data_IF_303765536085
#
_entry.id   IF_303765536085
#
_cell.length_a   1.000
_cell.length_b   1.000
_cell.length_c   1.000
_cell.angle_alpha   90.00
_cell.angle_beta   90.00
_cell.angle_gamma   90.00
#
_symmetry.space_group_name_H-M   'P 1'
#
loop_
_entity.id
_entity.type
_entity.pdbx_description
1 polymer ?
#
# COMPACT_ATOMS: atom_id res chain seq x y z
N UNK A 1 -16.49 -10.11 90.93
CA UNK A 1 -16.45 -11.65 91.71
C UNK A 1 -15.18 -11.94 91.78
N UNK A 2 -14.84 -11.89 92.77
CA UNK A 2 -13.29 -12.10 93.24
C UNK A 2 -12.96 -13.61 93.34
N UNK A 3 -11.98 -13.62 92.31
CA UNK A 3 -11.57 -15.36 92.31
C UNK A 3 -10.56 -15.29 93.46
N UNK A 4 -10.54 -16.07 94.09
CA UNK A 4 -9.76 -16.27 95.52
C UNK A 4 -8.37 -17.11 94.89
N UNK A 5 -7.40 -16.46 95.15
CA UNK A 5 -6.08 -16.58 94.41
C UNK A 5 -4.95 -17.97 95.17
N UNK A 6 -5.74 -18.60 96.13
CA UNK A 6 -5.37 -19.67 97.01
C UNK A 6 -5.56 -21.13 96.47
N UNK A 7 -6.51 -21.11 95.42
CA UNK A 7 -6.92 -22.38 94.77
C UNK A 7 -6.58 -22.76 93.33
N UNK A 8 -5.35 -22.22 92.95
CA UNK A 8 -4.59 -22.55 91.77
C UNK A 8 -3.31 -22.90 92.50
N UNK A 9 -3.02 -23.96 92.52
CA UNK A 9 -1.79 -24.62 93.17
C UNK A 9 -1.79 -25.33 91.35
N UNK A 10 -0.29 -24.75 90.94
CA UNK A 10 0.47 -25.49 89.69
C UNK A 10 0.31 -27.37 89.86
N UNK A 11 -0.09 -27.64 89.09
CA UNK A 11 -0.09 -29.10 89.21
C UNK A 11 2.04 -28.82 88.87
N UNK A 12 2.49 -29.27 89.91
CA UNK A 12 3.87 -30.01 89.93
C UNK A 12 4.23 -31.25 88.81
N UNK A 13 4.88 -30.34 87.83
CA UNK A 13 5.34 -31.37 86.42
C UNK A 13 4.61 -30.88 85.48
N UNK A 14 3.70 -30.14 84.95
CA UNK A 14 2.76 -29.16 83.78
C UNK A 14 3.77 -27.72 83.69
N UNK A 15 5.14 -28.28 83.40
CA UNK A 15 5.94 -26.43 82.72
C UNK A 15 6.11 -26.26 81.36
N UNK A 16 4.79 -25.66 80.86
CA UNK A 16 4.70 -25.77 79.49
C UNK A 16 6.38 -25.52 79.26
N UNK A 17 6.51 -26.28 77.73
CA UNK A 17 7.72 -26.02 77.18
C UNK A 17 8.21 -25.15 76.21
N UNK A 18 8.47 -23.94 77.17
CA UNK A 18 8.85 -22.94 76.64
C UNK A 18 10.01 -22.66 75.95
N UNK A 19 11.04 -23.95 76.24
CA UNK A 19 11.98 -23.83 75.29
C UNK A 19 11.53 -24.61 74.07
N UNK A 20 10.74 -25.26 73.80
CA UNK A 20 10.18 -26.12 72.73
C UNK A 20 9.23 -24.80 71.89
N UNK A 21 8.99 -24.15 72.97
CA UNK A 21 7.98 -23.00 71.84
C UNK A 21 8.74 -21.99 71.39
N UNK A 22 9.43 -21.44 71.88
CA UNK A 22 10.74 -20.24 71.81
C UNK A 22 11.30 -21.24 70.51
N UNK A 23 11.89 -22.30 70.33
CA UNK A 23 12.95 -23.05 69.54
C UNK A 23 11.82 -23.47 67.92
N UNK A 24 10.36 -23.70 68.27
CA UNK A 24 9.36 -23.42 67.48
C UNK A 24 9.34 -22.29 66.75
N UNK A 25 8.99 -21.04 67.09
CA UNK A 25 8.56 -19.73 67.37
C UNK A 25 10.43 -19.36 66.48
N UNK A 26 11.27 -19.47 67.11
CA UNK A 26 12.74 -19.19 66.10
C UNK A 26 12.71 -19.98 65.03
N UNK A 27 12.27 -21.22 64.59
CA UNK A 27 12.18 -21.54 63.40
C UNK A 27 11.45 -21.53 62.55
N UNK A 28 10.02 -21.00 63.04
CA UNK A 28 8.76 -20.40 61.98
C UNK A 28 9.29 -18.97 61.53
N UNK A 29 9.96 -18.28 62.46
CA UNK A 29 10.60 -16.79 62.09
C UNK A 29 11.52 -16.78 61.03
N UNK A 30 12.40 -18.38 61.07
CA UNK A 30 13.73 -18.43 60.64
C UNK A 30 13.06 -18.55 58.99
N UNK A 31 12.24 -19.79 58.78
CA UNK A 31 11.35 -20.00 57.41
C UNK A 31 10.93 -18.66 56.75
N UNK A 32 10.30 -18.24 57.82
CA UNK A 32 9.41 -17.26 56.88
C UNK A 32 10.26 -16.06 56.40
N UNK A 33 11.38 -16.05 57.32
CA UNK A 33 12.67 -14.49 56.94
C UNK A 33 12.74 -15.35 55.41
N UNK A 34 13.52 -16.81 55.53
CA UNK A 34 13.87 -17.37 54.34
C UNK A 34 13.01 -17.08 52.97
N UNK A 35 11.73 -17.30 53.18
CA UNK A 35 11.06 -17.71 52.09
C UNK A 35 10.79 -16.30 51.48
N UNK A 36 10.59 -14.62 52.21
CA UNK A 36 10.68 -13.67 52.16
C UNK A 36 12.34 -12.92 51.05
N UNK A 37 13.03 -13.91 51.73
CA UNK A 37 14.43 -13.71 51.02
C UNK A 37 14.42 -14.27 49.62
N UNK A 38 13.87 -15.37 50.09
CA UNK A 38 13.89 -16.11 48.41
C UNK A 38 13.16 -15.70 47.53
N UNK A 39 12.12 -15.14 48.02
CA UNK A 39 11.03 -14.61 46.84
C UNK A 39 11.69 -13.26 46.47
N UNK A 40 12.41 -12.38 47.52
CA UNK A 40 12.99 -10.95 47.11
C UNK A 40 13.57 -11.49 46.04
N UNK A 41 14.67 -12.45 45.92
CA UNK A 41 16.25 -12.81 45.40
C UNK A 41 15.08 -13.12 44.34
N UNK A 42 14.31 -13.98 44.12
CA UNK A 42 13.85 -14.26 42.93
C UNK A 42 12.73 -13.10 41.81
N UNK A 43 11.86 -12.77 42.79
CA UNK A 43 11.56 -10.81 42.07
C UNK A 43 12.75 -10.48 41.46
N UNK A 44 13.78 -9.85 42.19
CA UNK A 44 14.84 -9.43 41.30
C UNK A 44 15.52 -10.10 40.30
N UNK A 45 16.15 -11.24 40.86
CA UNK A 45 16.06 -11.75 39.44
C UNK A 45 15.21 -11.62 38.00
N UNK A 46 13.89 -12.18 38.53
CA UNK A 46 13.18 -11.52 37.42
C UNK A 46 12.72 -10.36 37.00
N UNK A 47 13.74 -9.23 37.95
CA UNK A 47 13.45 -7.92 37.60
C UNK A 47 14.28 -7.70 36.35
N UNK A 48 15.56 -8.17 36.53
CA UNK A 48 16.74 -8.36 35.97
C UNK A 48 16.61 -9.14 34.50
N UNK A 49 15.88 -10.30 34.49
CA UNK A 49 15.59 -10.82 33.24
C UNK A 49 15.03 -10.37 31.87
N UNK A 50 15.42 -10.84 30.73
CA UNK A 50 14.73 -10.20 29.49
C UNK A 50 13.03 -10.50 29.35
N UNK A 51 12.67 -11.62 30.22
CA UNK A 51 11.33 -11.87 30.46
C UNK A 51 10.76 -10.58 31.20
N UNK A 52 11.10 -9.89 32.01
CA UNK A 52 10.63 -9.01 32.52
C UNK A 52 10.43 -7.50 31.51
N UNK A 53 11.76 -7.27 31.01
CA UNK A 53 12.18 -6.26 29.89
C UNK A 53 11.02 -6.81 28.94
N UNK A 54 10.81 -7.68 27.89
CA UNK A 54 10.24 -7.63 27.39
C UNK A 54 8.71 -7.26 27.78
N UNK A 55 8.21 -8.02 29.00
CA UNK A 55 6.54 -7.94 29.25
C UNK A 55 6.42 -6.46 29.47
N UNK A 56 7.56 -5.92 30.49
CA UNK A 56 7.34 -3.82 30.71
C UNK A 56 7.73 -3.60 29.18
N UNK A 57 8.18 -4.03 28.05
CA UNK A 57 7.96 -3.02 26.93
C UNK A 57 6.74 -3.20 26.33
N UNK A 58 6.18 -4.14 26.36
CA UNK A 58 4.62 -4.99 26.08
C UNK A 58 3.35 -4.12 26.58
N UNK A 59 3.86 -3.92 28.09
CA UNK A 59 3.35 -2.99 28.68
C UNK A 59 3.27 -1.64 28.96
N UNK A 60 3.87 -0.90 28.34
CA UNK A 60 3.89 0.68 28.24
C UNK A 60 3.02 1.19 27.82
N UNK A 61 2.64 2.62 28.32
CA UNK A 61 1.62 3.19 27.42
C UNK A 61 1.50 3.44 25.68
N UNK A 62 1.09 3.50 25.01
CA UNK A 62 0.61 3.58 23.56
C UNK A 62 0.80 1.92 22.94
N UNK A 63 0.55 0.86 23.58
CA UNK A 63 0.85 -0.24 23.23
C UNK A 63 -0.43 -0.80 23.57
N UNK A 64 -0.73 -1.96 22.75
CA UNK A 64 -2.27 -2.54 22.57
C UNK A 64 -2.14 -3.58 23.44
N UNK A 65 -3.17 -3.21 24.56
CA UNK A 65 -3.19 -4.44 26.15
C UNK A 65 -3.98 -6.16 25.35
N UNK A 66 -4.11 -6.89 26.29
CA UNK A 66 -4.37 -7.95 25.42
C UNK A 66 -5.73 -8.37 25.41
N UNK A 67 -6.75 -6.97 26.41
CA UNK A 67 -8.25 -7.15 26.41
C UNK A 67 -8.63 -5.89 24.92
N UNK A 68 -7.76 -5.00 24.51
CA UNK A 68 -8.00 -4.49 23.45
C UNK A 68 -7.35 -5.18 22.28
N UNK A 69 -6.47 -6.02 21.95
CA UNK A 69 -6.29 -6.86 20.50
C UNK A 69 -7.89 -7.24 21.06
N UNK A 70 -7.71 -8.31 21.79
CA UNK A 70 -9.35 -9.32 21.62
C UNK A 70 -10.48 -8.59 21.19
N UNK A 71 -10.48 -7.11 21.73
CA UNK A 71 -11.95 -6.30 21.15
C UNK A 71 -11.61 -5.82 19.76
N UNK A 72 -10.31 -5.37 18.92
CA UNK A 72 -10.30 -3.92 18.01
C UNK A 72 -9.68 -5.12 16.89
N UNK A 73 -8.33 -6.00 17.26
CA UNK A 73 -7.80 -6.28 16.10
C UNK A 73 -8.07 -8.42 16.06
N UNK A 74 -8.73 -8.57 16.42
CA UNK A 74 -8.93 -10.37 16.77
C UNK A 74 -9.32 -10.53 15.35
N UNK A 75 -9.15 -12.26 15.41
CA UNK A 75 -9.82 -13.09 14.22
C UNK A 75 -11.60 -12.95 14.08
N UNK A 76 -11.77 -12.27 15.27
CA UNK A 76 -13.60 -12.47 15.97
C UNK A 76 -14.02 -11.19 15.30
N UNK A 77 -12.88 -9.93 15.46
CA UNK A 77 -13.23 -8.95 15.28
C UNK A 77 -13.37 -8.40 13.67
N UNK A 78 -12.66 -9.33 12.86
CA UNK A 78 -12.67 -9.53 11.47
C UNK A 78 -13.51 -10.19 10.50
N UNK A 79 -13.78 -11.62 11.13
CA UNK A 79 -15.14 -12.31 11.20
C UNK A 79 -16.12 -11.39 10.88
N UNK A 80 -15.97 -10.40 12.42
CA UNK A 80 -17.60 -9.83 12.33
C UNK A 80 -17.74 -8.75 11.04
N UNK A 81 -16.37 -7.66 10.96
CA UNK A 81 -16.67 -6.99 9.54
C UNK A 81 -16.71 -7.32 8.40
N UNK A 82 -16.36 -8.81 8.28
CA UNK A 82 -17.10 -9.76 7.14
C UNK A 82 -18.58 -9.91 6.37
N UNK A 83 -19.06 -9.67 7.59
CA UNK A 83 -20.89 -9.56 7.05
C UNK A 83 -20.67 -8.35 6.68
N UNK A 84 -20.06 -7.16 6.54
CA UNK A 84 -20.43 -5.96 5.81
C UNK A 84 -19.51 -5.40 5.00
N UNK A 85 -18.26 -5.95 4.87
CA UNK A 85 -16.83 -6.23 4.01
C UNK A 85 -17.14 -6.72 2.84
N UNK A 86 -17.35 -8.25 3.04
CA UNK A 86 -17.89 -9.03 2.22
C UNK A 86 -18.99 -10.03 2.18
N UNK A 87 -20.11 -9.53 1.89
CA UNK A 87 -21.43 -9.80 2.59
C UNK A 87 -22.00 -10.85 1.49
N UNK A 88 -21.68 -11.42 0.55
CA UNK A 88 -21.54 -12.56 -0.39
C UNK A 88 -21.00 -13.77 0.28
N UNK A 89 -19.98 -13.61 1.29
CA UNK A 89 -18.94 -14.87 1.46
C UNK A 89 -20.35 -15.63 2.44
N UNK A 90 -20.64 -16.79 2.64
CA UNK A 90 -21.64 -17.55 3.16
C UNK A 90 -21.06 -18.30 4.62
N UNK A 91 -19.71 -18.17 4.41
CA UNK A 91 -18.62 -18.95 5.29
C UNK A 91 -17.26 -17.80 5.68
N UNK A 92 -17.08 -16.62 5.95
CA UNK A 92 -15.80 -15.83 5.73
C UNK A 92 -14.53 -16.63 6.84
N UNK A 93 -13.89 -16.91 6.07
CA UNK A 93 -12.11 -17.05 7.18
C UNK A 93 -12.12 -15.65 7.70
N UNK A 94 -11.29 -15.12 8.66
CA UNK A 94 -10.98 -14.00 9.02
C UNK A 94 -10.04 -13.31 8.16
N UNK A 95 -9.22 -13.77 7.25
CA UNK A 95 -8.51 -13.38 6.47
C UNK A 95 -9.71 -12.88 5.10
N UNK A 96 -10.67 -12.95 4.60
CA UNK A 96 -11.21 -12.42 3.88
C UNK A 96 -12.18 -10.83 4.49
N UNK A 97 -11.52 -10.85 5.64
CA UNK A 97 -11.97 -9.37 5.42
C UNK A 97 -10.77 -8.50 6.79
N UNK A 98 -9.77 -9.27 6.97
CA UNK A 98 -8.62 -8.67 7.40
C UNK A 98 -7.20 -9.13 7.41
N UNK A 99 -6.05 -8.46 6.55
CA UNK A 99 -4.98 -9.28 7.25
C UNK A 99 -4.15 -9.23 8.35
N UNK A 100 -3.93 -10.87 8.23
CA UNK A 100 -3.30 -10.68 9.65
C UNK A 100 -1.33 -10.35 9.86
N UNK A 101 -1.11 -9.36 10.36
CA UNK A 101 -0.25 -8.48 10.39
C UNK A 101 1.20 -9.74 11.38
N UNK A 102 0.40 -10.52 12.28
CA UNK A 102 1.27 -10.88 13.30
C UNK A 102 0.36 -11.56 14.65
N UNK A 103 1.30 -11.65 15.76
CA UNK A 103 0.88 -12.14 16.89
C UNK A 103 1.33 -11.12 17.93
N UNK A 104 0.06 -10.60 18.97
CA UNK A 104 0.84 -9.80 20.07
C UNK A 104 0.24 -10.36 21.30
N UNK A 105 0.57 -10.78 22.69
CA UNK A 105 -0.05 -11.05 23.73
C UNK A 105 -0.73 -12.64 23.60
N UNK A 106 0.03 -13.84 22.33
CA UNK A 106 -0.48 -14.70 22.56
C UNK A 106 -1.45 -14.83 21.62
N UNK A 107 -2.00 -13.72 21.16
CA UNK A 107 -3.30 -13.49 19.97
C UNK A 107 -3.25 -13.23 18.49
N UNK A 108 -3.41 -13.80 17.90
CA UNK A 108 -3.26 -13.11 16.41
C UNK A 108 -4.35 -11.73 16.18
N UNK A 109 -3.39 -10.84 15.20
CA UNK A 109 -3.67 -9.90 15.09
C UNK A 109 -4.13 -9.59 13.93
N UNK A 110 -4.87 -9.13 13.18
CA UNK A 110 -5.42 -8.99 12.31
C UNK A 110 -5.87 -7.45 12.16
N UNK A 111 -5.77 -6.44 10.78
CA UNK A 111 -5.88 -5.40 10.62
C UNK A 111 -6.81 -5.54 9.27
N UNK A 112 -8.04 -4.36 9.55
CA UNK A 112 -9.06 -4.61 8.31
C UNK A 112 -8.67 -4.63 6.93
N UNK A 113 -9.03 -5.32 5.74
CA UNK A 113 -9.18 -4.79 4.74
C UNK A 113 -8.73 -3.35 3.84
N UNK A 114 -9.96 -2.57 4.35
CA UNK A 114 -10.63 -1.21 4.82
C UNK A 114 -9.41 -0.37 4.89
N UNK A 115 -8.19 -0.85 6.02
CA UNK A 115 -7.66 0.44 6.90
C UNK A 115 -6.02 0.03 5.87
N UNK A 116 -5.58 1.14 6.00
CA UNK A 116 -4.51 1.89 4.82
C UNK A 116 -3.42 1.67 5.95
N UNK A 117 -2.53 0.74 5.53
CA UNK A 117 -0.82 0.71 6.37
C UNK A 117 0.08 1.41 5.75
N UNK A 118 0.96 1.87 6.51
CA UNK A 118 2.37 2.18 6.16
C UNK A 118 3.26 1.69 7.13
N UNK A 119 4.43 0.55 6.35
CA UNK A 119 5.51 0.39 6.99
C UNK A 119 6.82 0.68 6.15
N UNK A 120 6.96 1.62 7.53
CA UNK A 120 8.36 2.20 7.39
C UNK A 120 9.35 0.92 8.24
N UNK A 121 10.53 1.16 7.37
CA UNK A 121 11.47 0.55 7.68
C UNK A 121 13.05 0.30 7.43
N UNK A 122 13.93 0.57 7.27
CA UNK A 122 15.58 0.68 6.92
C UNK A 122 15.89 -0.45 5.64
N UNK A 123 16.55 -0.18 5.03
CA UNK A 123 16.97 -0.85 3.82
C UNK A 123 17.29 -2.53 4.94
N UNK A 124 17.44 -3.45 4.47
CA UNK A 124 17.20 -4.91 4.64
C UNK A 124 16.45 -5.36 6.22
N UNK A 125 15.94 -4.41 6.74
CA UNK A 125 14.97 -4.41 8.17
C UNK A 125 14.02 -5.83 7.91
N UNK A 126 14.41 -6.37 6.42
CA UNK A 126 13.20 -7.41 6.42
C UNK A 126 11.61 -7.50 5.78
N UNK A 127 11.15 -6.04 5.47
CA UNK A 127 9.65 -5.42 5.07
C UNK A 127 9.32 -6.41 3.93
N UNK A 128 10.32 -6.58 2.74
CA UNK A 128 10.04 -7.58 1.74
C UNK A 128 9.89 -8.88 2.46
N UNK A 129 10.41 -9.58 2.84
CA UNK A 129 10.24 -11.01 2.58
C UNK A 129 9.06 -11.01 4.19
N UNK A 130 9.21 -10.27 5.45
CA UNK A 130 7.99 -10.35 6.42
C UNK A 130 6.91 -10.00 6.08
N UNK A 131 6.68 -9.07 5.58
CA UNK A 131 5.55 -8.49 5.15
C UNK A 131 4.69 -8.47 3.67
N UNK A 132 5.80 -7.98 2.57
CA UNK A 132 5.09 -7.78 1.43
C UNK A 132 4.96 -8.96 0.59
N UNK A 133 5.46 -9.75 0.70
CA UNK A 133 5.62 -11.47 0.18
C UNK A 133 4.19 -12.07 0.94
N UNK A 134 4.01 -11.76 2.20
CA UNK A 134 2.71 -12.31 2.80
C UNK A 134 1.28 -11.75 2.16
N UNK A 135 1.24 -10.72 2.31
CA UNK A 135 0.30 -9.71 1.95
C UNK A 135 0.09 -9.62 0.73
N UNK A 136 1.09 -10.13 -0.08
CA UNK A 136 0.74 -10.36 -1.81
C UNK A 136 0.13 -12.11 -2.07
N UNK A 137 0.62 -12.74 -1.41
CA UNK A 137 0.07 -14.25 -1.26
C UNK A 137 -1.37 -14.35 -0.62
N UNK A 138 -1.33 -13.81 0.11
CA UNK A 138 -2.34 -14.36 1.35
C UNK A 138 -4.10 -12.93 0.82
N UNK A 139 -3.87 -12.72 -0.58
CA UNK A 139 -4.50 -11.45 -0.84
C UNK A 139 -5.34 -12.30 -1.59
N UNK A 140 -6.83 -12.61 -1.44
CA UNK A 140 -7.74 -12.87 -2.03
C UNK A 140 -7.96 -12.23 -3.40
N UNK A 141 -8.05 -11.11 -3.46
CA UNK A 141 -8.90 -10.26 -4.53
C UNK A 141 -7.54 -9.63 -5.61
N UNK A 142 -8.23 -8.29 -6.38
CA UNK A 142 -6.93 -8.43 -7.37
C UNK A 142 -6.17 -7.70 -6.74
N UNK A 143 -4.66 -7.55 -6.91
CA UNK A 143 -3.68 -7.05 -6.62
C UNK A 143 -3.14 -6.18 -7.33
N UNK A 144 -2.22 -4.97 -7.36
CA UNK A 144 -1.30 -4.31 -7.58
C UNK A 144 0.04 -4.34 -6.57
N UNK A 145 1.23 -4.67 -7.21
CA UNK A 145 2.46 -4.22 -6.60
C UNK A 145 3.43 -4.02 -7.28
N UNK A 146 4.31 -2.43 -6.80
CA UNK A 146 5.30 -2.23 -7.16
C UNK A 146 6.33 -2.94 -6.82
N UNK A 147 7.37 -2.52 -7.68
CA UNK A 147 9.06 -3.12 -7.76
C UNK A 147 9.84 -2.53 -8.27
N UNK A 148 11.25 -2.24 -7.72
CA UNK A 148 12.11 -1.78 -8.48
C UNK A 148 13.01 -3.38 -8.45
N UNK A 149 13.07 -3.99 -8.24
CA UNK A 149 13.62 -5.14 -8.18
C UNK A 149 12.43 -6.71 -8.62
N UNK A 150 13.63 -7.62 -8.75
CA UNK A 150 12.71 -8.91 -8.57
C UNK A 150 12.51 -9.91 -7.64
N UNK A 151 12.67 -9.52 -6.62
CA UNK A 151 12.88 -9.88 -5.49
C UNK A 151 11.47 -10.20 -5.40
N UNK A 152 10.37 -9.49 -5.18
CA UNK A 152 8.88 -9.45 -4.79
C UNK A 152 8.08 -10.68 -5.50
N UNK A 153 8.20 -10.06 -6.50
CA UNK A 153 8.02 -10.68 -7.97
C UNK A 153 8.47 -12.43 -8.10
N UNK A 154 9.85 -12.82 -8.26
CA UNK A 154 10.05 -13.82 -8.33
C UNK A 154 9.87 -14.65 -7.19
N UNK A 155 9.48 -13.84 -6.11
CA UNK A 155 8.74 -15.12 -5.23
C UNK A 155 7.70 -15.21 -4.48
N UNK A 156 6.95 -14.56 -5.35
CA UNK A 156 5.13 -14.96 -5.39
C UNK A 156 4.81 -14.86 -6.44
N UNK A 157 5.25 -14.66 -8.18
CA UNK A 157 4.61 -14.83 -9.16
C UNK A 157 3.68 -16.26 -9.18
N UNK A 158 4.71 -17.29 -9.11
CA UNK A 158 4.42 -18.59 -9.36
C UNK A 158 2.91 -18.68 -8.71
N UNK A 159 3.24 -18.70 -7.15
CA UNK A 159 2.17 -18.85 -6.54
C UNK A 159 0.43 -17.88 -6.77
N UNK A 160 0.50 -16.63 -7.63
CA UNK A 160 -0.19 -15.95 -7.88
C UNK A 160 -0.91 -16.38 -9.10
N UNK A 161 -0.10 -16.70 -10.09
CA UNK A 161 -0.85 -17.90 -11.38
C UNK A 161 -1.20 -18.97 -11.13
N UNK A 162 -1.44 -19.22 -9.83
CA UNK A 162 -2.53 -20.69 -9.30
C UNK A 162 -3.86 -20.01 -9.40
N UNK A 163 -3.81 -18.66 -9.29
CA UNK A 163 -5.26 -18.67 -8.33
C UNK A 163 -5.61 -17.59 -9.30
N UNK A 164 -5.13 -16.66 -10.35
CA UNK A 164 -5.32 -15.39 -11.11
C UNK A 164 -4.46 -15.55 -12.42
N UNK A 165 -4.73 -14.81 -12.92
CA UNK A 165 -3.61 -14.34 -14.41
C UNK A 165 -2.79 -12.96 -13.52
N UNK A 166 -1.45 -13.59 -13.86
CA UNK A 166 -0.49 -12.65 -13.53
C UNK A 166 0.26 -11.92 -15.18
N UNK A 167 -0.20 -10.49 -14.78
CA UNK A 167 0.71 -9.10 -15.79
C UNK A 167 1.54 -8.72 -14.81
N UNK A 168 3.01 -8.61 -15.86
CA UNK A 168 3.94 -8.28 -15.40
C UNK A 168 4.40 -6.33 -16.25
N UNK A 169 3.90 -5.80 -15.72
CA UNK A 169 3.96 -4.55 -16.83
C UNK A 169 5.73 -4.43 -16.57
N UNK A 170 6.94 -4.37 -17.21
CA UNK A 170 8.14 -4.17 -17.06
C UNK A 170 8.51 -3.81 -18.10
N UNK A 171 8.42 -1.93 -18.35
CA UNK A 171 9.14 -1.62 -19.97
C UNK A 171 10.42 -1.48 -20.44
N UNK A 172 10.90 -1.51 -19.21
CA UNK A 172 12.60 -1.46 -19.10
C UNK A 172 13.41 -2.70 -18.94
N UNK A 173 12.49 -3.39 -19.15
CA UNK A 173 13.33 -5.01 -19.39
C UNK A 173 13.82 -5.55 -17.82
N UNK A 174 13.71 -5.35 -17.27
CA UNK A 174 14.57 -5.25 -15.61
C UNK A 174 14.63 -6.63 -15.39
N UNK A 175 13.40 -7.41 -15.33
CA UNK A 175 13.04 -8.52 -14.86
C UNK A 175 13.79 -9.54 -15.55
N UNK A 176 14.12 -9.61 -16.90
CA UNK A 176 13.95 -10.53 -17.57
C UNK A 176 12.49 -11.20 -18.21
N UNK A 177 11.33 -11.30 -17.44
CA UNK A 177 10.85 -11.51 -18.07
C UNK A 177 9.69 -10.78 -18.80
N UNK A 178 8.85 -11.33 -19.58
CA UNK A 178 8.05 -10.86 -20.95
C UNK A 178 6.72 -11.22 -20.91
N UNK A 179 6.23 -9.80 -20.87
CA UNK A 179 4.45 -9.77 -21.10
C UNK A 179 4.65 -9.81 -21.56
N UNK A 180 3.02 -10.57 -21.57
CA UNK A 180 2.30 -10.68 -22.78
C UNK A 180 1.55 -9.48 -22.89
N UNK A 181 0.79 -8.83 -22.06
CA UNK A 181 0.36 -7.17 -22.27
C UNK A 181 1.00 -6.67 -22.25
N UNK A 182 0.38 -5.43 -22.71
CA UNK A 182 0.81 -4.15 -22.67
C UNK A 182 0.07 -3.26 -22.86
N UNK A 183 0.30 -1.88 -21.96
CA UNK A 183 -0.56 -1.00 -21.30
C UNK A 183 -0.41 0.20 -22.24
N UNK A 184 -1.08 0.89 -22.83
CA UNK A 184 -1.51 2.24 -23.58
C UNK A 184 -1.62 3.04 -22.45
N UNK A 185 -0.76 4.27 -22.73
CA UNK A 185 -0.95 5.54 -21.88
C UNK A 185 -2.29 6.60 -23.03
N UNK A 186 -2.76 5.91 -24.03
CA UNK A 186 -3.60 6.53 -24.69
C UNK A 186 -4.98 6.11 -25.03
N UNK A 187 -5.13 4.69 -24.50
CA UNK A 187 -6.52 4.05 -24.25
C UNK A 187 -7.13 4.65 -23.21
N UNK A 188 -8.45 5.27 -23.28
CA UNK A 188 -9.50 5.77 -22.85
C UNK A 188 -9.11 6.92 -22.65
N UNK A 189 -8.50 7.77 -23.44
CA UNK A 189 -8.06 9.06 -23.62
C UNK A 189 -9.03 10.08 -24.76
N UNK A 190 -9.87 9.08 -25.78
CA UNK A 190 -10.98 9.57 -26.14
C UNK A 190 -12.23 10.51 -25.57
N UNK A 191 -12.35 9.70 -24.05
CA UNK A 191 -12.83 10.79 -23.11
C UNK A 191 -12.17 11.92 -23.10
N UNK A 192 -12.58 13.27 -23.67
CA UNK A 192 -11.44 14.21 -22.95
C UNK A 192 -11.12 14.34 -21.17
N UNK A 193 -11.86 14.13 -20.18
CA UNK A 193 -11.72 13.95 -18.54
C UNK A 193 -10.85 13.24 -18.40
N UNK A 194 -10.53 11.52 -18.91
CA UNK A 194 -9.93 10.73 -18.94
C UNK A 194 -8.28 11.09 -19.69
N UNK A 195 -8.18 12.03 -20.33
CA UNK A 195 -7.23 12.42 -21.07
C UNK A 195 -6.32 13.75 -20.46
N UNK A 196 -7.79 14.13 -19.50
CA UNK A 196 -6.78 15.69 -18.62
C UNK A 196 -6.43 14.91 -17.44
N UNK A 197 -6.75 13.83 -17.01
CA UNK A 197 -6.55 13.06 -15.73
C UNK A 197 -5.38 12.86 -15.69
N UNK A 198 -5.31 11.98 -16.94
CA UNK A 198 -4.02 11.31 -17.04
C UNK A 198 -2.74 12.69 -17.98
N UNK A 199 -3.21 13.13 -18.30
CA UNK A 199 -1.49 14.16 -18.96
C UNK A 199 -1.36 14.72 -17.29
N UNK A 200 -2.47 15.55 -16.54
CA UNK A 200 -1.70 15.55 -15.24
C UNK A 200 -1.00 14.89 -14.78
N UNK A 201 -1.66 13.57 -14.12
CA UNK A 201 -0.98 12.33 -13.72
C UNK A 201 0.69 12.12 -14.28
N UNK A 202 0.50 12.13 -15.43
CA UNK A 202 2.23 11.74 -16.12
C UNK A 202 2.98 12.82 -15.79
N UNK A 203 2.47 14.41 -15.72
CA UNK A 203 3.15 15.65 -15.60
C UNK A 203 3.66 15.12 -13.93
N UNK A 204 2.73 15.23 -13.07
CA UNK A 204 2.98 15.35 -11.82
C UNK A 204 3.53 14.30 -11.24
N UNK A 205 4.20 12.71 -11.79
CA UNK A 205 4.99 12.15 -11.85
C UNK A 205 6.46 12.50 -12.40
N UNK A 206 6.69 13.25 -12.63
CA UNK A 206 7.82 13.97 -13.36
C UNK A 206 8.60 14.69 -12.16
N UNK A 207 9.99 15.20 -12.82
CA UNK A 207 10.81 16.21 -11.75
C UNK A 207 10.47 17.47 -11.58
N UNK A 208 9.32 17.86 -12.83
CA UNK A 208 9.05 19.18 -13.32
C UNK A 208 7.65 19.44 -12.08
N UNK A 209 7.06 18.34 -12.28
CA UNK A 209 5.72 17.72 -11.45
C UNK A 209 5.67 17.96 -10.20
N UNK A 210 7.49 17.61 -9.58
CA UNK A 210 7.79 17.10 -8.19
C UNK A 210 8.27 18.78 -7.70
N UNK A 211 8.52 19.67 -8.63
CA UNK A 211 9.09 20.90 -8.31
C UNK A 211 7.90 21.71 -7.19
N UNK A 212 8.03 22.50 -6.47
CA UNK A 212 7.60 23.48 -5.64
C UNK A 212 7.74 24.98 -6.81
N UNK A 213 8.79 25.24 -7.21
CA UNK A 213 8.91 26.34 -8.14
C UNK A 213 8.46 26.70 -9.23
N UNK A 214 8.21 25.32 -10.11
CA UNK A 214 7.55 25.74 -11.48
C UNK A 214 6.24 24.76 -11.35
N UNK A 215 5.75 24.88 -10.61
CA UNK A 215 4.61 24.67 -10.94
C UNK A 215 3.25 25.02 -11.98
N UNK A 216 3.23 26.60 -12.12
CA UNK A 216 2.81 27.03 -13.36
C UNK A 216 3.58 26.57 -14.40
N UNK A 217 4.64 26.08 -14.91
CA UNK A 217 4.33 25.48 -15.78
C UNK A 217 4.34 23.97 -16.31
N UNK A 218 4.07 23.14 -14.84
CA UNK A 218 4.03 21.86 -14.54
C UNK A 218 2.25 22.21 -15.28
N UNK A 219 1.42 22.98 -14.71
CA UNK A 219 0.28 23.18 -15.06
C UNK A 219 -0.44 23.47 -16.73
N UNK A 220 0.35 23.71 -17.33
CA UNK A 220 0.37 24.42 -18.74
C UNK A 220 1.35 23.02 -19.55
N UNK A 221 2.32 22.44 -18.98
CA UNK A 221 2.22 21.25 -19.79
C UNK A 221 1.68 20.47 -19.78
N UNK A 222 0.57 19.51 -18.67
CA UNK A 222 -0.19 18.76 -18.33
C UNK A 222 -1.33 19.43 -19.43
N UNK A 223 -1.66 20.66 -19.31
CA UNK A 223 -2.73 20.75 -20.79
C UNK A 223 -2.66 20.22 -21.62
N UNK A 224 -1.18 20.51 -22.56
CA UNK A 224 -0.26 20.36 -23.70
C UNK A 224 -0.73 18.39 -23.89
N UNK A 225 -0.07 18.28 -22.62
CA UNK A 225 0.12 16.65 -22.37
C UNK A 225 -1.36 16.15 -22.64
N UNK A 226 -2.31 16.99 -22.30
CA UNK A 226 -4.01 16.30 -22.12
C UNK A 226 -4.35 16.07 -23.50
N UNK A 227 -4.03 17.09 -24.12
CA UNK A 227 -4.63 17.41 -25.79
C UNK A 227 -3.91 16.23 -26.52
N UNK A 228 -2.30 16.30 -26.47
CA UNK A 228 -1.83 15.23 -27.38
C UNK A 228 -2.42 13.94 -27.21
N UNK A 229 -2.77 13.62 -25.72
CA UNK A 229 -3.24 12.03 -25.41
C UNK A 229 -4.60 11.91 -26.33
N UNK A 230 -5.64 13.06 -25.94
CA UNK A 230 -6.91 12.87 -26.58
C UNK A 230 -6.68 12.75 -28.30
N UNK A 231 -6.04 14.13 -28.97
CA UNK A 231 -5.54 13.86 -29.91
C UNK A 231 -5.29 12.33 -30.78
N UNK A 232 -3.78 11.41 -29.95
CA UNK A 232 -3.69 10.33 -29.79
C UNK A 232 -4.45 9.22 -30.16
N UNK A 233 -5.74 9.56 -29.19
CA UNK A 233 -7.16 8.71 -29.28
C UNK A 233 -7.96 8.24 -30.47
N UNK A 234 -8.41 9.85 -30.40
CA UNK A 234 -9.51 10.28 -31.51
C UNK A 234 -9.20 9.86 -33.00
N UNK A 235 -8.00 9.78 -33.01
CA UNK A 235 -6.80 9.55 -34.66
C UNK A 235 -6.66 8.41 -34.27
N UNK A 236 -6.76 7.43 -33.37
CA UNK A 236 -6.37 6.11 -33.11
C UNK A 236 -4.82 5.97 -33.62
N UNK A 237 -4.38 6.88 -33.46
CA UNK A 237 -2.57 6.60 -33.91
C UNK A 237 -1.96 6.36 -32.48
N UNK A 238 -2.34 6.33 -31.63
CA UNK A 238 -2.09 5.86 -30.55
C UNK A 238 -0.70 6.30 -29.71
N UNK A 239 0.26 5.63 -28.88
CA UNK A 239 1.73 5.76 -28.53
C UNK A 239 2.72 6.67 -29.46
N UNK A 240 2.65 6.11 -30.52
CA UNK A 240 3.64 6.18 -32.08
C UNK A 240 3.59 7.65 -32.15
N UNK A 241 1.89 8.21 -32.02
CA UNK A 241 1.52 9.55 -32.56
C UNK A 241 1.89 10.76 -31.88
N UNK A 242 1.48 10.07 -29.95
CA UNK A 242 1.76 11.01 -28.84
C UNK A 242 3.50 11.35 -28.62
N UNK A 243 4.23 10.32 -28.90
CA UNK A 243 5.59 10.19 -28.62
C UNK A 243 5.84 11.29 -29.86
N UNK A 244 5.93 10.85 -30.85
CA UNK A 244 6.03 12.05 -31.99
C UNK A 244 5.73 13.32 -32.05
N UNK A 245 4.21 14.25 -31.27
CA UNK A 245 3.74 15.22 -31.07
C UNK A 245 4.84 15.74 -30.18
N UNK A 246 4.81 15.22 -29.11
CA UNK A 246 5.65 15.35 -27.83
C UNK A 246 7.05 15.42 -27.84
N UNK A 247 7.66 15.11 -28.76
CA UNK A 247 9.34 15.66 -29.35
C UNK A 247 9.33 16.64 -29.78
N UNK A 248 8.53 17.53 -30.71
CA UNK A 248 8.63 18.72 -31.03
C UNK A 248 7.35 19.27 -31.73
N UNK A 249 7.45 20.42 -30.34
CA UNK A 249 6.03 21.72 -31.37
C UNK A 249 5.80 21.61 -32.81
N UNK A 250 6.54 21.95 -33.36
CA UNK A 250 6.25 21.74 -34.69
C UNK A 250 5.29 20.30 -35.47
N UNK A 251 5.91 19.33 -34.67
CA UNK A 251 4.76 18.03 -35.08
C UNK A 251 3.84 17.96 -34.40
N UNK A 252 3.37 18.85 -33.66
CA UNK A 252 2.27 18.54 -32.89
C UNK A 252 1.38 19.31 -33.38
N UNK A 253 0.87 20.27 -34.67
CA UNK A 253 0.41 20.93 -35.31
C UNK A 253 -0.39 19.75 -36.47
N UNK A 254 0.00 18.67 -36.21
CA UNK A 254 -0.57 17.49 -37.01
C UNK A 254 -1.81 17.06 -35.67
N UNK A 255 -1.67 17.34 -34.30
CA UNK A 255 -2.28 17.32 -33.55
C UNK A 255 -3.75 17.89 -33.47
N UNK A 256 -3.08 19.71 -33.40
CA UNK A 256 -4.10 20.42 -34.24
C UNK A 256 -5.17 20.24 -34.82
N UNK A 257 -4.61 19.72 -35.94
CA UNK A 257 -5.76 19.61 -36.95
C UNK A 257 -6.35 17.82 -37.31
N UNK A 258 -5.97 17.34 -36.70
CA UNK A 258 -6.82 15.87 -35.49
C UNK A 258 -7.76 16.80 -34.60
N UNK A 259 -7.67 17.51 -33.72
CA UNK A 259 -8.47 17.98 -32.73
C UNK A 259 -9.76 19.27 -33.11
N UNK A 260 -9.31 19.78 -34.00
CA UNK A 260 -10.14 20.66 -35.06
C UNK A 260 -11.09 19.59 -35.42
N UNK A 261 -11.33 18.22 -36.38
CA UNK A 261 -12.00 17.66 -37.25
C UNK A 261 -12.80 16.10 -35.70
N UNK A 262 -12.26 16.45 -34.77
CA UNK A 262 -12.71 14.54 -34.37
C UNK A 262 -12.15 14.87 -32.69
N UNK A 263 -11.72 16.24 -32.16
CA UNK A 263 -11.29 16.30 -30.74
C UNK A 263 -12.43 17.16 -29.72
N UNK A 264 -12.34 17.48 -28.93
CA UNK A 264 -13.50 17.86 -27.70
C UNK A 264 -13.33 19.71 -28.40
N UNK A 265 -14.69 20.39 -28.46
CA UNK A 265 -14.60 21.61 -28.59
C UNK A 265 -13.37 22.73 -28.07
N UNK A 266 -12.78 23.47 -28.44
CA UNK A 266 -11.65 24.57 -27.94
C UNK A 266 -10.59 23.90 -27.59
N UNK A 267 -10.12 22.78 -27.77
CA UNK A 267 -8.89 22.05 -27.74
C UNK A 267 -8.29 21.67 -28.35
N UNK A 268 -8.41 22.36 -29.78
CA UNK A 268 -8.18 22.72 -31.00
C UNK A 268 -7.12 24.16 -31.00
N UNK A 269 -7.99 24.82 -30.75
CA UNK A 269 -7.95 26.49 -30.19
C UNK A 269 -6.53 26.44 -29.27
N UNK A 270 -6.97 26.27 -28.01
CA UNK A 270 -6.22 26.03 -27.35
C UNK A 270 -4.90 25.82 -27.38
N UNK A 271 -4.39 24.53 -27.99
CA UNK A 271 -3.50 23.73 -28.29
C UNK A 271 -2.48 24.57 -29.59
N UNK A 272 -3.11 25.07 -30.68
CA UNK A 272 -2.37 25.79 -31.30
C UNK A 272 -2.03 27.62 -30.62
N UNK A 273 -2.50 28.08 -29.73
CA UNK A 273 -2.59 28.96 -29.02
C UNK A 273 -1.30 29.10 -28.57
N UNK A 274 -1.30 27.68 -27.50
CA UNK A 274 0.40 27.52 -27.04
C UNK A 274 1.68 27.50 -27.85
N UNK A 275 1.27 26.61 -29.06
CA UNK A 275 2.37 26.34 -30.07
C UNK A 275 2.58 27.70 -31.11
N UNK A 276 1.77 28.54 -30.89
CA UNK A 276 1.78 30.05 -31.54
C UNK A 276 1.85 31.35 -31.00
N UNK A 277 1.99 30.60 -29.71
CA UNK A 277 2.24 31.98 -28.87
C UNK A 277 3.34 32.34 -28.17
N UNK A 278 3.39 32.69 -27.10
CA UNK A 278 5.00 33.10 -26.37
C UNK A 278 5.96 32.13 -26.76
N UNK A 279 7.40 32.46 -27.29
CA UNK A 279 8.29 31.77 -26.89
C UNK A 279 9.31 31.11 -26.01
N UNK A 280 8.39 32.02 -24.50
CA UNK A 280 9.05 31.64 -23.57
C UNK A 280 8.27 30.48 -23.07
N UNK A 281 6.97 30.79 -23.09
CA UNK A 281 5.93 30.54 -22.90
C UNK A 281 6.23 28.76 -23.25
N UNK A 282 6.44 28.93 -24.56
CA UNK A 282 6.36 27.32 -25.73
C UNK A 282 6.97 26.39 -25.34
N UNK A 283 8.29 27.10 -24.73
CA UNK A 283 9.63 26.38 -24.24
C UNK A 283 9.66 25.82 -23.20
N UNK A 284 9.13 26.55 -22.28
CA UNK A 284 9.03 26.05 -20.95
C UNK A 284 8.07 25.12 -20.66
N UNK A 285 6.97 24.82 -21.58
CA UNK A 285 5.56 24.24 -21.41
C UNK A 285 6.04 22.75 -22.49
N UNK A 286 7.00 22.60 -23.14
CA UNK A 286 7.61 21.92 -24.32
C UNK A 286 8.34 20.88 -23.23
N UNK A 287 9.68 21.35 -22.63
CA UNK A 287 9.85 20.91 -21.78
C UNK A 287 9.36 19.76 -21.01
N UNK A 288 8.68 20.78 -20.33
CA UNK A 288 7.88 19.85 -19.29
C UNK A 288 6.97 18.36 -20.36
N UNK A 289 6.56 18.17 -21.43
CA UNK A 289 5.96 17.14 -22.06
C UNK A 289 6.89 16.42 -22.47
N UNK A 290 8.17 17.42 -22.98
CA UNK A 290 9.02 16.20 -23.95
C UNK A 290 10.10 15.50 -22.61
N UNK A 291 10.18 15.83 -21.72
CA UNK A 291 10.82 15.12 -19.73
C UNK A 291 9.67 14.12 -19.98
N UNK A 292 8.33 14.40 -19.67
CA UNK A 292 7.26 12.94 -19.32
C UNK A 292 7.50 12.26 -20.43
N UNK A 293 7.02 12.38 -21.81
CA UNK A 293 7.59 11.58 -22.96
C UNK A 293 8.65 11.28 -23.80
N UNK A 294 10.09 11.27 -22.91
CA UNK A 294 11.26 10.96 -23.01
C UNK A 294 11.78 9.79 -23.06
N UNK A 295 10.58 8.63 -21.88
CA UNK A 295 10.52 7.39 -22.12
C UNK A 295 10.47 6.50 -23.24
N UNK A 296 9.38 6.95 -23.46
CA UNK A 296 9.11 6.59 -25.51
C UNK A 296 9.78 6.92 -26.26
N UNK A 297 10.83 7.42 -26.37
CA UNK A 297 12.35 7.25 -27.27
C UNK A 297 12.94 5.79 -26.64
N UNK A 298 12.90 5.44 -26.19
CA UNK A 298 13.35 4.14 -26.11
C UNK A 298 12.69 2.74 -26.87
N UNK A 299 13.01 2.04 -27.69
CA UNK A 299 12.09 1.26 -28.58
C UNK A 299 11.45 0.11 -27.21
N UNK A 300 12.39 -0.35 -26.20
CA UNK A 300 11.34 -1.73 -25.56
C UNK A 300 10.31 -0.98 -24.73
N UNK A 301 10.41 0.58 -24.61
CA UNK A 301 9.27 1.02 -23.64
C UNK A 301 8.30 1.22 -24.37
N UNK A 302 8.58 1.79 -25.69
CA UNK A 302 7.70 2.59 -26.44
C UNK A 302 6.56 1.03 -26.91
N UNK A 303 7.00 0.19 -27.30
CA UNK A 303 6.92 -1.72 -27.58
C UNK A 303 5.82 -1.82 -26.39
N UNK A 304 6.32 -1.78 -24.93
CA UNK A 304 5.59 -2.41 -24.07
C UNK A 304 4.50 -1.37 -23.48
N UNK A 305 4.20 0.03 -24.19
CA UNK A 305 3.55 0.67 -24.37
C UNK A 305 2.16 1.25 -25.73
N UNK A 306 2.79 0.16 -26.45
CA UNK A 306 2.09 0.02 -27.71
C UNK A 306 1.23 -1.14 -28.08
N UNK A 307 0.16 -1.72 -27.19
CA UNK A 307 -0.95 -2.96 -27.92
C UNK A 307 -0.78 -3.47 -28.99
N UNK A 308 -0.33 -4.42 -29.45
CA UNK A 308 -1.13 -5.01 -30.82
C UNK A 308 -2.49 -5.65 -30.77
N UNK A 309 -3.27 -5.91 -31.89
CA UNK A 309 -4.42 -6.53 -31.08
C UNK A 309 -4.36 -7.90 -30.28
N UNK A 310 -5.06 -7.76 -29.24
CA UNK A 310 -5.22 -8.76 -28.56
C UNK A 310 -4.08 -8.74 -27.23
N UNK A 311 -3.31 -8.07 -27.31
CA UNK A 311 -1.99 -7.41 -26.17
C UNK A 311 -2.30 -6.15 -25.26
N UNK A 312 -3.58 -6.17 -25.17
CA UNK A 312 -4.46 -4.76 -24.51
C UNK A 312 -4.70 -5.23 -23.09
N UNK A 313 -4.30 -4.65 -22.01
CA UNK A 313 -4.40 -5.17 -20.82
C UNK A 313 -6.33 -4.80 -20.67
N UNK A 314 -6.71 -5.38 -20.13
CA UNK A 314 -8.25 -5.37 -20.07
C UNK A 314 -8.39 -5.03 -18.04
N UNK A 315 -8.46 -3.91 -17.81
CA UNK A 315 -9.04 -3.53 -17.01
C UNK A 315 -10.15 -4.26 -15.64
N UNK A 316 -11.23 -4.50 -16.85
CA UNK A 316 -12.59 -5.36 -16.24
C UNK A 316 -12.18 -6.66 -16.35
N UNK A 317 -11.61 -6.94 -16.86
CA UNK A 317 -11.12 -8.95 -16.73
C UNK A 317 -10.19 -8.55 -15.17
N UNK A 318 -9.29 -7.85 -15.28
CA UNK A 318 -8.21 -7.92 -14.17
C UNK A 318 -9.13 -7.80 -13.16
N UNK A 319 -9.81 -6.65 -12.65
CA UNK A 319 -10.57 -6.27 -11.69
C UNK A 319 -12.14 -7.18 -11.22
N UNK A 320 -11.97 -8.44 -12.03
CA UNK A 320 -13.02 -9.26 -11.64
C UNK A 320 -12.70 -10.43 -11.58
N UNK A 321 -11.34 -10.87 -11.05
CA UNK A 321 -10.50 -12.33 -10.69
C UNK A 321 -9.81 -11.90 -9.50
N UNK A 322 -8.93 -13.14 -9.24
CA UNK A 322 -7.97 -12.81 -8.07
C UNK A 322 -6.38 -12.73 -8.96
N UNK A 323 -6.12 -11.49 -10.08
CA UNK A 323 -5.22 -11.44 -10.75
C UNK A 323 -4.19 -10.46 -9.90
N UNK A 324 -3.18 -10.34 -10.85
CA UNK A 324 -1.85 -9.61 -10.23
C UNK A 324 -1.64 -8.43 -11.50
N UNK A 325 -0.96 -7.65 -10.76
CA UNK A 325 -0.40 -6.84 -11.71
C UNK A 325 0.97 -6.18 -11.10
N UNK A 326 2.20 -6.54 -11.40
CA UNK A 326 3.71 -6.21 -11.27
C UNK A 326 3.52 -4.99 -12.05
N UNK A 327 4.11 -3.82 -11.31
CA UNK A 327 4.54 -2.98 -12.15
C UNK A 327 6.02 -2.72 -11.96
N UNK A 328 6.62 -2.88 -12.92
CA UNK A 328 8.40 -2.94 -12.32
C UNK A 328 8.79 -1.94 -13.40
N UNK A 329 9.97 -1.20 -12.66
CA UNK A 329 10.34 0.22 -13.00
C UNK A 329 11.44 0.87 -11.92
N UNK A 330 12.42 1.53 -12.68
CA UNK A 330 13.15 2.75 -11.48
C UNK A 330 12.45 4.54 -11.70
N UNK A 331 12.83 4.69 -10.62
CA UNK A 331 12.70 6.35 -10.59
C UNK A 331 13.46 7.07 -10.89
N UNK A 332 14.45 6.82 -11.22
CA UNK A 332 15.98 7.17 -11.72
C UNK A 332 16.18 7.30 -13.30
N UNK A 333 16.77 8.36 -13.97
CA UNK A 333 17.10 8.05 -15.06
C UNK A 333 16.14 8.51 -16.66
N UNK A 334 16.61 8.55 -17.76
CA UNK A 334 16.17 8.31 -18.76
C UNK A 334 14.88 7.70 -19.40
N UNK A 335 15.07 6.88 -18.65
CA UNK A 335 14.08 5.89 -19.59
C UNK A 335 12.84 5.48 -17.64
N UNK A 336 12.86 6.66 -17.24
CA UNK A 336 11.98 6.84 -15.57
C UNK A 336 10.22 6.90 -15.92
N UNK A 337 9.57 5.61 -16.31
CA UNK A 337 8.47 5.80 -16.38
C UNK A 337 7.28 5.87 -15.16
N UNK A 338 7.43 6.57 -14.57
CA UNK A 338 7.11 7.08 -12.95
C UNK A 338 5.76 7.79 -13.42
N UNK A 339 5.67 8.49 -14.58
CA UNK A 339 4.43 9.25 -14.47
C UNK A 339 3.12 8.24 -15.29
N UNK A 340 4.11 7.48 -15.55
CA UNK A 340 3.11 6.34 -17.10
C UNK A 340 2.83 5.46 -15.83
N UNK A 341 3.55 4.74 -14.24
CA UNK A 341 2.95 4.02 -13.54
C UNK A 341 1.88 4.66 -12.99
N UNK A 342 2.03 5.98 -12.84
CA UNK A 342 1.35 6.86 -11.43
C UNK A 342 0.11 7.04 -12.74
N UNK A 343 -0.46 7.00 -13.53
CA UNK A 343 -1.43 7.10 -14.80
C UNK A 343 -2.38 5.54 -14.71
N UNK A 344 -1.46 4.98 -14.38
CA UNK A 344 -1.82 3.57 -14.59
C UNK A 344 -2.88 3.11 -13.11
N UNK A 345 -2.19 3.54 -12.30
CA UNK A 345 -2.39 3.46 -10.77
C UNK A 345 -3.97 4.16 -10.56
N UNK A 346 -4.02 5.49 -11.29
CA UNK A 346 -4.96 6.77 -11.20
C UNK A 346 -5.95 5.33 -12.14
N UNK A 347 -6.17 5.37 -13.27
CA UNK A 347 -6.75 4.79 -13.84
C UNK A 347 -7.41 3.05 -13.49
N UNK A 348 -6.80 2.36 -13.04
CA UNK A 348 -6.81 1.16 -11.98
C UNK A 348 -7.67 1.60 -10.86
N UNK A 349 -7.65 2.68 -9.83
CA UNK A 349 -8.50 2.98 -9.00
C UNK A 349 -9.91 3.31 -9.27
N UNK A 350 -9.71 4.90 -10.18
CA UNK A 350 -10.65 5.15 -10.72
C UNK A 350 -11.54 4.65 -11.40
N UNK A 351 -11.51 3.41 -11.91
CA UNK A 351 -11.74 1.85 -12.74
C UNK A 351 -13.02 1.05 -11.63
N UNK A 352 -12.26 0.58 -10.61
CA UNK A 352 -12.00 0.16 -9.16
C UNK A 352 -13.19 0.98 -8.56
N UNK A 353 -13.19 2.29 -8.37
CA UNK A 353 -14.05 3.01 -7.83
C UNK A 353 -15.41 2.82 -8.28
N UNK A 354 -15.76 3.71 -10.21
CA UNK A 354 -16.51 3.41 -10.21
C UNK A 354 -17.42 2.14 -10.52
N UNK A 355 -16.48 1.19 -10.36
CA UNK A 355 -17.18 -0.26 -10.57
C UNK A 355 -17.82 -0.48 -8.98
N UNK A 356 -17.26 -0.10 -8.20
CA UNK A 356 -17.80 -0.16 -6.13
C UNK A 356 -18.98 1.08 -6.56
N UNK A 357 -18.81 2.06 -6.72
CA UNK A 357 -20.41 2.62 -6.83
C UNK A 357 -21.50 2.08 -7.47
N UNK A 358 -21.30 1.27 -8.56
CA UNK A 358 -22.71 0.93 -9.26
C UNK A 358 -22.80 -0.61 -8.46
N UNK A 359 -21.70 -1.37 -7.86
CA UNK A 359 -22.45 -2.65 -7.29
C UNK A 359 -22.95 -2.03 -5.86
N UNK A 360 -23.77 -3.19 -5.50
CA UNK A 360 -24.26 -3.86 -4.45
C UNK A 360 -23.44 -3.52 -3.13
N UNK A 361 -23.87 -2.09 -1.85
CA UNK A 361 -23.36 -1.71 -1.07
C UNK A 361 -22.01 -1.01 -1.50
N UNK A 362 -22.08 -0.66 -2.42
CA UNK A 362 -21.09 0.49 -2.79
C UNK A 362 -19.96 -0.13 -2.69
N UNK A 363 -19.44 -1.59 -3.25
CA UNK A 363 -17.93 -2.04 -3.25
C UNK A 363 -18.02 -3.13 -4.21
N UNK A 364 -16.50 -3.17 -4.49
CA UNK A 364 -16.21 -4.81 -5.19
C UNK A 364 -16.35 -5.68 -4.65
N UNK A 365 -16.89 -6.43 -5.35
CA UNK A 365 -17.03 -8.04 -4.61
C UNK A 365 -15.91 -8.44 -4.05
N UNK A 366 -14.79 -8.72 -5.49
CA UNK A 366 -13.38 -8.82 -4.77
C UNK A 366 -12.43 -7.44 -4.54
N UNK A 367 -11.95 -7.28 -3.29
CA UNK A 367 -11.83 -6.16 -2.85
C UNK A 367 -10.07 -6.17 -3.67
N UNK A 368 -9.96 -4.62 -4.15
CA UNK A 368 -8.54 -4.72 -5.02
C UNK A 368 -7.56 -4.05 -4.01
N UNK A 369 -6.35 -4.54 -3.64
CA UNK A 369 -4.84 -4.26 -3.05
C UNK A 369 -3.86 -3.71 -3.78
N UNK A 370 -3.73 -2.55 -3.34
CA UNK A 370 -2.33 -1.51 -3.58
C UNK A 370 -1.18 -1.99 -2.59
N UNK A 371 -0.53 -2.93 -2.98
CA UNK A 371 0.80 -3.36 -2.32
C UNK A 371 1.59 -2.41 -2.69
N UNK A 372 2.00 -1.23 -2.83
CA UNK A 372 2.83 -0.72 -3.41
C UNK A 372 4.18 -0.27 -2.29
N UNK A 373 5.07 -1.12 -2.84
CA UNK A 373 6.87 -1.04 -2.34
C UNK A 373 7.47 -0.29 -2.51
N UNK A 374 8.41 0.54 -2.36
CA UNK A 374 9.32 1.07 -3.04
C UNK A 374 8.50 2.56 -3.79
N UNK A 375 7.14 2.88 -3.60
CA UNK A 375 6.14 3.43 -4.53
C UNK A 375 7.07 4.74 -3.85
N UNK A 376 7.63 5.29 -3.22
CA UNK A 376 7.81 6.61 -2.70
C UNK A 376 9.64 6.84 -3.27
N UNK A 377 10.31 5.76 -3.87
CA UNK A 377 11.60 5.61 -4.84
C UNK A 377 11.29 5.88 -6.35
N UNK A 378 10.55 5.12 -6.22
CA UNK A 378 9.68 4.94 -7.71
C UNK A 378 8.88 6.19 -8.70
N UNK A 379 8.39 6.91 -7.73
CA UNK A 379 7.77 7.96 -7.88
C UNK A 379 6.87 8.77 -7.28
N UNK A 380 6.94 10.20 -7.65
CA UNK A 380 5.27 10.65 -6.60
C UNK A 380 4.17 10.68 -7.20
N UNK A 381 3.36 9.54 -6.50
CA UNK A 381 2.13 9.45 -6.87
C UNK A 381 1.26 10.50 -6.00
N UNK A 382 0.77 11.69 -6.67
CA UNK A 382 0.39 12.68 -6.08
C UNK A 382 -1.40 12.37 -5.15
N UNK A 383 -1.88 11.02 -6.19
CA UNK A 383 -2.97 10.54 -5.22
C UNK A 383 -2.89 10.01 -4.62
N UNK A 384 -2.04 8.97 -4.10
CA UNK A 384 -1.40 8.47 -2.95
C UNK A 384 -1.96 8.78 -1.23
N UNK A 385 -2.61 10.14 -1.00
CA UNK A 385 -2.67 10.79 0.22
C UNK A 385 -4.60 10.37 0.12
N UNK A 386 -4.97 11.23 -0.84
CA UNK A 386 -6.01 10.91 -0.89
C UNK A 386 -6.93 9.62 -1.20
N UNK A 387 -6.02 8.51 -1.77
CA UNK A 387 -6.72 7.35 -2.06
C UNK A 387 -6.34 6.61 -0.31
N UNK A 388 -5.36 7.01 0.07
CA UNK A 388 -5.29 6.00 2.12
C UNK A 388 -6.49 6.73 2.40
N UNK A 389 -6.89 7.56 2.47
CA UNK A 389 -8.00 8.46 3.53
C UNK A 389 -9.17 7.82 2.59
N UNK A 390 -9.57 7.87 1.46
CA UNK A 390 -10.74 7.25 1.04
C UNK A 390 -11.18 5.80 0.94
N UNK A 391 -9.81 4.94 0.37
CA UNK A 391 -9.83 4.19 0.17
C UNK A 391 -10.67 2.60 1.21
N UNK A 392 -10.99 3.03 2.30
CA UNK A 392 -11.93 2.57 3.30
C UNK A 392 -13.14 2.51 3.09
N UNK A 393 -13.89 3.75 2.10
CA UNK A 393 -14.98 4.15 2.04
C UNK A 393 -15.41 3.16 0.51
N UNK A 394 -14.78 2.52 -0.08
CA UNK A 394 -15.21 1.79 -1.20
C UNK A 394 -14.53 0.64 -1.92
#
# INVERSE_FOLDING_TARGET
MGGNPSGFTLVKGCVAPVTLIRVLDLLAVFLLLTAIAVGLVWWLRYRQSDRHFINDLRGREGLAKPGEIRKHTSARTALHRAKTLRPSLVNPAPSAAGWKVGRAHGQDVYVSIEDSIVVEGAPRSGKGYRFIINAILDWDGPLITTSTRNDNLSATMRERARVGDVTVFDPQELTGIRSALRISPVAGCEDPLVADQRGQAIIAGTALGASKTNQEWAQVSSSVLSRLLHAAAVSERGTDALARWGSNPRLALEAVGVLANQGSPGWSEDLDAIINGDEKLLANSWFGVFGALRPLSIPSIRKAMTPGPGEQFDLDAFLAGSNSLYLVGTGAGAGSVGGFLGAILDDVVETARRKALASPGSRLELPLALILDEIANMFSWPALPRIMADGGGI
#
